data_IF_361346606128
#
_entry.id   IF_361346606128
#
_cell.length_a   1.000
_cell.length_b   1.000
_cell.length_c   1.000
_cell.angle_alpha   90.00
_cell.angle_beta   90.00
_cell.angle_gamma   90.00
#
_symmetry.space_group_name_H-M   'P 1'
#
loop_
_entity.id
_entity.type
_entity.pdbx_description
1 polymer ?
#
# COMPACT_ATOMS: atom_id res chain seq x y z
N UNK A 1 9.98 10.35 48.63
CA UNK A 1 9.45 11.19 47.84
C UNK A 1 10.10 11.48 46.20
N UNK A 2 11.36 11.16 45.94
CA UNK A 2 11.96 11.22 44.42
C UNK A 2 11.07 10.11 43.86
N UNK A 3 11.34 8.93 44.69
CA UNK A 3 10.61 7.62 43.70
C UNK A 3 9.09 7.59 43.57
N UNK A 4 8.29 8.48 43.94
CA UNK A 4 7.12 8.76 43.50
C UNK A 4 6.90 9.30 42.38
N UNK A 5 7.76 10.25 42.01
CA UNK A 5 8.12 10.89 40.90
C UNK A 5 8.51 10.50 39.90
N UNK A 6 9.33 9.51 39.97
CA UNK A 6 10.40 9.08 38.89
C UNK A 6 9.45 7.92 38.22
N UNK A 7 8.15 6.81 39.18
CA UNK A 7 7.32 6.04 39.28
C UNK A 7 6.56 6.72 38.08
N UNK A 8 5.92 8.38 37.89
CA UNK A 8 5.08 8.64 37.72
C UNK A 8 5.63 9.33 36.20
N UNK A 9 6.75 8.97 36.08
CA UNK A 9 7.38 9.53 34.59
C UNK A 9 7.44 7.96 33.95
N UNK A 10 7.99 7.32 34.65
CA UNK A 10 7.62 5.89 33.98
C UNK A 10 6.10 5.37 33.00
N UNK A 11 5.64 5.75 34.11
CA UNK A 11 3.64 5.60 33.71
C UNK A 11 3.51 6.18 32.27
N UNK A 12 4.18 7.08 32.71
CA UNK A 12 3.55 8.30 30.89
C UNK A 12 4.42 7.40 29.78
N UNK A 13 5.34 7.03 29.98
CA UNK A 13 6.48 6.61 29.17
C UNK A 13 5.18 5.28 28.35
N UNK A 14 5.02 4.23 29.50
CA UNK A 14 4.42 3.68 28.83
C UNK A 14 3.01 3.87 28.25
N UNK A 15 2.53 4.91 28.51
CA UNK A 15 1.17 4.97 27.47
C UNK A 15 1.57 5.75 26.57
N UNK A 16 2.44 6.34 26.26
CA UNK A 16 2.68 6.57 24.71
C UNK A 16 3.49 5.10 24.49
N UNK A 17 3.97 4.28 24.76
CA UNK A 17 4.04 3.17 23.56
C UNK A 17 2.87 2.21 22.98
N UNK A 18 1.76 2.78 24.26
CA UNK A 18 0.58 2.11 23.65
C UNK A 18 -0.36 2.97 22.48
N UNK A 19 0.23 3.84 22.61
CA UNK A 19 -0.36 4.47 21.52
C UNK A 19 -0.66 4.66 19.90
N UNK A 20 0.99 3.65 19.69
CA UNK A 20 1.52 3.83 18.18
C UNK A 20 0.92 2.46 17.70
N UNK A 21 0.50 0.90 18.32
CA UNK A 21 0.39 0.16 17.98
C UNK A 21 -0.57 0.32 16.57
N UNK A 22 -1.15 1.03 16.22
CA UNK A 22 -2.12 0.77 15.28
C UNK A 22 -1.39 0.63 14.18
N UNK A 23 -0.06 1.28 13.74
CA UNK A 23 0.81 1.44 12.50
C UNK A 23 0.74 0.16 11.82
N UNK A 24 0.43 -1.02 12.07
CA UNK A 24 -0.29 -1.50 10.50
C UNK A 24 0.64 -1.26 9.29
N UNK A 25 0.14 0.04 8.93
CA UNK A 25 0.25 0.65 8.50
C UNK A 25 1.57 1.51 8.60
N UNK A 26 2.48 0.75 9.20
CA UNK A 26 3.52 1.44 9.07
C UNK A 26 4.24 1.27 7.76
N UNK A 27 3.73 0.81 6.66
CA UNK A 27 3.93 0.78 5.57
C UNK A 27 4.27 2.26 4.68
N UNK A 28 4.71 3.04 4.68
CA UNK A 28 4.85 4.54 3.78
C UNK A 28 4.39 4.14 2.95
N UNK A 29 3.16 4.76 2.50
CA UNK A 29 2.90 4.88 1.23
C UNK A 29 2.98 6.29 0.25
N UNK A 30 3.40 6.06 -0.95
CA UNK A 30 3.70 7.11 -1.92
C UNK A 30 2.87 7.64 -3.06
N UNK A 31 2.62 8.51 -3.34
CA UNK A 31 1.65 9.35 -4.15
C UNK A 31 2.04 8.70 -5.41
N UNK A 32 1.12 8.26 -6.09
CA UNK A 32 1.14 8.10 -7.87
C UNK A 32 0.71 8.75 -8.66
N UNK A 33 -0.76 8.99 -8.15
CA UNK A 33 -1.35 10.07 -8.94
C UNK A 33 -2.67 10.46 -7.95
N UNK A 34 -3.51 11.25 -7.70
CA UNK A 34 -4.47 11.77 -7.28
C UNK A 34 -5.48 11.07 -6.79
N UNK A 35 -5.33 9.50 -7.13
CA UNK A 35 -6.45 8.80 -6.53
C UNK A 35 -5.43 7.08 -6.30
N UNK A 36 -4.24 7.09 -6.72
CA UNK A 36 -3.04 5.87 -6.52
C UNK A 36 -2.36 6.58 -5.38
N UNK A 37 -2.03 5.72 -4.54
CA UNK A 37 -1.36 5.10 -3.86
C UNK A 37 -0.49 3.61 -3.75
N UNK A 38 1.12 3.90 -3.59
CA UNK A 38 1.92 2.76 -3.91
C UNK A 38 2.81 2.61 -2.89
N UNK A 39 3.26 1.52 -2.04
CA UNK A 39 4.82 1.16 -1.73
C UNK A 39 5.00 -0.29 -2.32
N UNK A 40 6.93 -0.03 -2.01
CA UNK A 40 7.37 -0.95 -2.97
C UNK A 40 8.36 -1.48 -1.25
N UNK A 41 8.39 -3.10 -1.49
CA UNK A 41 9.16 -3.63 -0.24
C UNK A 41 9.77 -4.37 -1.23
N UNK A 42 11.41 -4.55 -0.96
CA UNK A 42 12.13 -5.34 -1.36
C UNK A 42 12.09 -6.89 -0.81
N UNK A 43 12.52 -7.86 -1.98
CA UNK A 43 12.40 -8.88 -1.62
C UNK A 43 13.40 -9.91 -2.80
N UNK A 44 14.04 -10.73 -2.25
CA UNK A 44 15.26 -11.35 -2.80
C UNK A 44 15.04 -11.69 -4.07
N UNK A 45 13.91 -12.02 -5.09
CA UNK A 45 14.01 -12.36 -6.00
C UNK A 45 13.26 -10.80 -6.90
N UNK A 46 13.15 -9.57 -6.30
CA UNK A 46 12.95 -8.52 -6.82
C UNK A 46 12.14 -7.66 -6.24
N UNK A 47 11.05 -7.22 -6.03
CA UNK A 47 10.08 -6.34 -5.03
C UNK A 47 8.73 -6.74 -5.57
N UNK A 48 7.95 -6.53 -4.26
CA UNK A 48 6.54 -6.61 -3.96
C UNK A 48 6.18 -5.14 -4.31
N UNK A 49 5.06 -4.76 -4.37
CA UNK A 49 4.02 -3.84 -5.06
C UNK A 49 3.32 -3.97 -4.34
N UNK A 50 2.57 -2.49 -3.78
CA UNK A 50 1.15 -3.05 -3.26
C UNK A 50 0.63 -1.40 -3.43
N UNK A 51 -0.72 -1.48 -4.10
CA UNK A 51 -1.30 -0.14 -4.71
C UNK A 51 -2.19 -0.31 -4.05
N UNK A 52 -2.81 1.35 -3.84
CA UNK A 52 -4.35 1.79 -3.30
C UNK A 52 -4.69 2.77 -4.09
N UNK A 53 -5.99 2.47 -4.70
CA UNK A 53 -6.62 3.25 -5.62
C UNK A 53 -8.22 3.09 -5.05
N UNK A 54 -8.59 4.36 -5.34
CA UNK A 54 -10.15 4.57 -5.17
C UNK A 54 -10.34 5.87 -6.14
N UNK A 55 -11.48 6.12 -5.83
CA UNK A 55 -12.22 7.01 -6.67
C UNK A 55 -13.88 6.98 -6.61
N UNK A 56 -14.18 8.15 -6.65
CA UNK A 56 -15.99 7.94 -6.69
C UNK A 56 -16.75 7.57 -7.32
N UNK A 57 -17.53 7.00 -7.11
CA UNK A 57 -18.22 6.28 -8.16
C UNK A 57 -19.93 6.25 -8.11
N UNK A 58 -20.75 7.22 -8.29
CA UNK A 58 -22.23 7.59 -8.60
C UNK A 58 -22.70 6.34 -8.70
N UNK A 59 -22.46 5.67 -9.98
CA UNK A 59 -23.14 4.23 -9.97
C UNK A 59 -21.87 3.40 -10.02
N UNK A 60 -21.68 2.40 -9.47
CA UNK A 60 -20.75 1.42 -8.94
C UNK A 60 -20.50 0.48 -10.00
N UNK A 61 -18.65 0.28 -10.62
CA UNK A 61 -18.21 -0.44 -11.70
C UNK A 61 -17.28 -0.78 -10.79
N UNK A 62 -17.70 -1.99 -10.13
CA UNK A 62 -16.51 -2.36 -9.44
C UNK A 62 -15.02 -2.95 -10.36
N UNK A 63 -15.38 -3.52 -11.65
CA UNK A 63 -14.79 -4.31 -12.30
C UNK A 63 -13.82 -2.73 -13.58
N UNK A 64 -14.29 -1.82 -13.10
CA UNK A 64 -13.67 -0.65 -13.78
C UNK A 64 -12.83 -0.19 -13.03
N UNK A 65 -12.60 -0.48 -11.92
CA UNK A 65 -11.67 0.26 -10.70
C UNK A 65 -10.85 -0.78 -10.63
N UNK A 66 -11.23 -2.06 -10.75
CA UNK A 66 -10.32 -3.53 -10.43
C UNK A 66 -9.13 -3.25 -11.49
N UNK A 67 -9.76 -3.05 -12.77
CA UNK A 67 -9.10 -2.75 -14.20
C UNK A 67 -7.39 -1.59 -13.91
N UNK A 68 -8.43 -0.08 -13.56
CA UNK A 68 -7.84 0.57 -13.60
C UNK A 68 -6.48 0.69 -12.01
N UNK A 69 -6.73 -0.25 -11.01
CA UNK A 69 -5.62 -0.53 -9.99
C UNK A 69 -5.02 -1.14 -10.56
N UNK A 70 -5.12 -2.27 -11.19
CA UNK A 70 -4.25 -2.88 -11.83
C UNK A 70 -3.36 -2.63 -12.94
N UNK A 71 -3.97 -1.72 -13.49
CA UNK A 71 -3.27 -1.04 -15.12
C UNK A 71 -2.26 0.00 -13.75
N UNK A 72 -2.70 0.48 -12.86
CA UNK A 72 -1.58 1.61 -11.99
C UNK A 72 -0.58 0.24 -11.84
N UNK A 73 -1.16 -0.78 -10.89
CA UNK A 73 0.18 -1.56 -10.49
C UNK A 73 1.29 -1.83 -11.24
N UNK A 74 1.04 -2.04 -12.71
CA UNK A 74 1.29 -2.62 -13.73
C UNK A 74 2.78 -1.48 -14.44
N UNK A 75 2.16 -0.17 -14.49
CA UNK A 75 2.95 0.70 -14.74
C UNK A 75 3.88 0.85 -13.56
N UNK A 76 3.89 0.98 -12.71
CA UNK A 76 4.42 1.28 -11.50
C UNK A 76 5.86 0.28 -11.21
N UNK A 77 5.39 -0.95 -11.52
CA UNK A 77 6.37 -1.78 -11.52
C UNK A 77 7.27 -1.58 -13.15
N UNK A 78 6.86 -1.45 -13.70
CA UNK A 78 7.79 -0.77 -15.21
C UNK A 78 8.73 0.15 -15.09
N UNK A 79 7.27 1.62 -14.49
CA UNK A 79 8.69 2.66 -13.99
C UNK A 79 9.51 2.81 -12.57
N UNK A 80 9.28 1.67 -11.61
CA UNK A 80 10.07 1.70 -10.68
C UNK A 80 11.36 -0.03 -11.64
N UNK A 81 11.13 -0.54 -12.86
CA UNK A 81 12.21 -0.92 -12.97
C UNK A 81 13.01 0.00 -14.05
N UNK A 82 12.68 0.60 -14.59
CA UNK A 82 13.21 1.69 -15.47
C UNK A 82 13.99 2.87 -14.59
N UNK A 83 13.40 3.26 -12.98
CA UNK A 83 14.51 3.93 -12.61
C UNK A 83 15.73 3.33 -12.20
N UNK A 84 16.01 1.74 -11.90
CA UNK A 84 16.88 1.15 -11.34
C UNK A 84 17.47 0.86 -12.27
N UNK A 85 16.75 0.80 -13.81
CA UNK A 85 17.95 0.55 -14.85
C UNK A 85 17.98 -0.86 -15.10
N UNK A 86 16.94 -1.53 -14.20
CA UNK A 86 17.30 -3.17 -14.66
C UNK A 86 15.64 -3.97 -15.03
N UNK A 87 15.63 -5.26 -15.53
CA UNK A 87 14.46 -5.12 -16.66
C UNK A 87 14.16 -6.83 -15.72
N UNK A 88 12.56 -6.40 -15.60
CA UNK A 88 11.95 -7.21 -15.09
C UNK A 88 10.95 -8.03 -15.90
N UNK A 89 10.81 -9.09 -15.03
CA UNK A 89 10.02 -10.05 -16.16
C UNK A 89 8.58 -9.75 -15.99
N UNK A 90 7.62 -10.09 -17.19
CA UNK A 90 6.60 -9.78 -17.22
C UNK A 90 5.70 -9.86 -16.23
N UNK A 91 4.84 -8.94 -16.02
CA UNK A 91 3.39 -9.16 -14.56
C UNK A 91 2.45 -9.52 -14.95
N UNK A 92 2.64 -10.84 -14.32
CA UNK A 92 0.83 -11.94 -14.51
C UNK A 92 -0.08 -11.23 -13.87
N UNK A 93 -0.87 -11.09 -14.75
CA UNK A 93 -1.94 -10.27 -14.26
C UNK A 93 -2.61 -11.55 -13.33
N UNK A 94 -2.45 -13.10 -13.32
CA UNK A 94 -3.23 -13.64 -12.64
C UNK A 94 -2.77 -13.95 -11.62
N UNK A 95 -1.64 -13.50 -11.04
CA UNK A 95 -0.89 -13.60 -9.64
C UNK A 95 -1.06 -12.46 -9.08
N UNK A 96 -2.28 -11.29 -9.91
CA UNK A 96 -1.93 -9.80 -9.02
C UNK A 96 -2.81 -10.57 -7.60
N UNK A 97 -2.77 -10.26 -6.70
CA UNK A 97 -3.98 -10.20 -5.56
C UNK A 97 -4.94 -8.99 -5.51
N UNK A 98 -6.02 -8.82 -5.32
CA UNK A 98 -6.61 -7.88 -5.18
C UNK A 98 -8.10 -8.22 -4.58
N UNK A 99 -8.12 -6.54 -3.64
CA UNK A 99 -9.26 -7.01 -3.07
C UNK A 99 -9.61 -5.49 -3.17
N UNK A 100 -11.39 -5.71 -3.36
CA UNK A 100 -12.23 -4.73 -3.30
C UNK A 100 -12.99 -4.08 -2.41
N UNK A 101 -13.32 -3.04 -2.30
CA UNK A 101 -14.28 -2.33 -0.74
C UNK A 101 -14.50 -1.32 -1.78
N UNK A 102 -16.01 -0.73 -0.94
CA UNK A 102 -17.03 0.43 -1.28
C UNK A 102 -17.54 1.05 0.07
N UNK A 103 -17.17 1.73 0.09
CA UNK A 103 -18.31 3.16 1.17
C UNK A 103 -19.42 3.40 0.29
N UNK A 104 -20.60 3.01 0.61
CA UNK A 104 -21.78 3.41 0.52
C UNK A 104 -22.33 4.62 0.83
N UNK A 105 -22.05 5.10 1.74
CA UNK A 105 -22.15 6.65 1.99
C UNK A 105 -21.37 7.49 1.41
N UNK A 106 -20.13 7.01 1.16
CA UNK A 106 -18.89 8.82 0.73
C UNK A 106 -19.33 8.20 -0.94
N UNK A 107 -19.63 6.79 -1.32
CA UNK A 107 -19.79 6.81 -2.77
C UNK A 107 -18.01 6.14 -2.95
N UNK A 108 -17.30 5.93 -2.39
CA UNK A 108 -16.12 6.02 -3.11
C UNK A 108 -16.12 3.92 -3.20
N UNK A 109 -15.03 3.87 -4.28
CA UNK A 109 -15.02 2.69 -4.24
C UNK A 109 -13.69 2.36 -4.65
N UNK A 110 -13.36 1.58 -3.85
CA UNK A 110 -11.26 1.33 -3.34
C UNK A 110 -11.20 -0.14 -3.66
N UNK A 111 -9.42 -0.25 -4.47
CA UNK A 111 -8.83 -1.61 -4.64
C UNK A 111 -7.91 -1.52 -4.49
N UNK A 112 -7.53 -2.64 -3.74
CA UNK A 112 -5.42 -2.82 -3.03
C UNK A 112 -5.47 -3.91 -4.02
N UNK A 113 -3.84 -3.95 -4.85
CA UNK A 113 -3.79 -4.89 -5.67
C UNK A 113 -2.35 -4.95 -5.05
N UNK A 114 -1.94 -6.17 -5.53
CA UNK A 114 -0.62 -6.76 -4.94
C UNK A 114 0.04 -7.69 -6.29
N UNK A 115 1.80 -7.32 -6.61
CA UNK A 115 2.06 -8.73 -6.76
C UNK A 115 3.37 -8.70 -6.74
N UNK A 116 4.24 -9.83 -6.83
CA UNK A 116 5.55 -9.87 -6.56
C UNK A 116 5.98 -9.91 -8.10
N UNK A 117 7.19 -8.68 -8.34
CA UNK A 117 7.56 -8.51 -9.45
C UNK A 117 8.90 -8.75 -9.57
N UNK A 118 9.84 -9.99 -9.99
CA UNK A 118 10.69 -10.35 -10.41
C UNK A 118 11.74 -9.58 -11.61
N UNK A 119 12.94 -10.07 -11.04
CA UNK A 119 14.53 -9.42 -12.22
C UNK A 119 14.35 -10.16 -13.08
N UNK A 120 14.58 -9.89 -14.17
CA UNK A 120 15.15 -10.71 -15.10
C UNK A 120 16.76 -11.20 -14.60
N UNK A 121 17.51 -12.08 -15.38
CA UNK A 121 18.38 -12.98 -14.99
C UNK A 121 19.48 -12.28 -16.28
#
# INVERSE_FOLDING_TARGET
>A
MHKTFILGLVFLISLAGCATPVSHENIAMQTYDQNTEYSISEHPKGYTITVFYSRYQFIPESDAVATACKAALTSIGWETADKQGKEIKSINEQRIKVSMGRNGITGITSCQASVLVEWQK
#
